data_IF_983144081453
#
_entry.id   IF_983144081453
#
_cell.length_a   1.000
_cell.length_b   1.000
_cell.length_c   1.000
_cell.angle_alpha   90.00
_cell.angle_beta   90.00
_cell.angle_gamma   90.00
#
_symmetry.space_group_name_H-M   'P 1'
#
loop_
_entity.id
_entity.type
_entity.pdbx_description
1 polymer ?
#
# COMPACT_ATOMS: atom_id res chain seq x y z
N UNK A 1 7.78 -10.24 -11.90
CA UNK A 1 7.64 -8.84 -11.63
C UNK A 1 8.02 -8.62 -10.97
N UNK A 2 9.64 -7.51 -11.06
CA UNK A 2 9.79 -7.29 -9.37
C UNK A 2 9.07 -5.79 -8.93
N UNK A 3 8.24 -5.86 -7.99
CA UNK A 3 7.68 -4.89 -7.47
C UNK A 3 8.40 -3.93 -6.66
N UNK A 4 9.61 -4.22 -6.41
CA UNK A 4 10.54 -3.58 -5.15
C UNK A 4 11.45 -2.09 -6.22
N UNK A 5 11.05 -1.00 -5.06
CA UNK A 5 11.41 0.55 -6.23
C UNK A 5 10.33 0.85 -7.09
N UNK A 6 9.60 -0.26 -7.10
CA UNK A 6 8.46 0.74 -7.92
C UNK A 6 7.64 1.58 -7.23
N UNK A 7 6.97 2.49 -8.00
CA UNK A 7 5.79 3.74 -7.73
C UNK A 7 4.46 2.78 -8.07
N UNK A 8 3.56 2.82 -7.45
CA UNK A 8 2.32 2.23 -7.63
C UNK A 8 0.87 3.03 -6.58
N UNK A 9 -0.39 3.11 -7.56
CA UNK A 9 -1.26 3.71 -6.99
C UNK A 9 -1.88 2.45 -6.50
N UNK A 10 -3.10 2.77 -5.29
CA UNK A 10 -3.99 1.96 -4.35
C UNK A 10 -5.17 2.69 -4.13
N UNK A 11 -6.33 2.12 -3.28
CA UNK A 11 -7.02 3.19 -2.62
C UNK A 11 -6.93 2.98 -1.26
N UNK A 12 -6.81 3.63 -0.82
CA UNK A 12 -7.12 3.78 1.15
C UNK A 12 -7.74 2.79 1.41
N UNK A 13 -9.04 2.59 1.30
CA UNK A 13 -9.83 0.99 1.83
C UNK A 13 -9.29 -0.09 1.43
N UNK A 14 -8.51 -0.44 0.22
CA UNK A 14 -7.36 -1.79 -0.09
C UNK A 14 -6.29 -1.53 0.89
N UNK A 15 -6.23 -0.63 1.68
CA UNK A 15 -4.65 -0.94 2.86
C UNK A 15 -5.22 -2.08 4.03
N UNK A 16 -4.30 -3.09 4.12
CA UNK A 16 -4.54 -3.84 5.02
C UNK A 16 -4.30 -3.61 6.62
N UNK A 17 -2.90 -2.75 6.66
CA UNK A 17 -2.57 -2.05 7.33
C UNK A 17 -1.92 -0.98 7.42
N UNK A 18 -2.01 0.28 7.94
CA UNK A 18 -2.75 0.27 9.38
C UNK A 18 -3.98 0.26 8.87
N UNK A 19 -5.02 0.83 10.01
CA UNK A 19 -6.64 1.22 9.71
C UNK A 19 -6.86 2.03 8.40
N UNK A 20 -8.36 1.78 7.37
CA UNK A 20 -7.78 2.78 6.40
C UNK A 20 -8.81 4.31 6.98
N UNK A 21 -8.99 3.62 8.20
CA UNK A 21 -9.52 5.38 8.16
C UNK A 21 -8.40 6.49 9.28
N UNK A 22 -7.87 5.71 9.86
CA UNK A 22 -6.27 6.10 10.26
C UNK A 22 -5.48 7.03 9.44
N UNK A 23 -5.17 6.25 8.36
CA UNK A 23 -4.56 6.39 6.66
C UNK A 23 -5.73 7.96 6.22
N UNK A 24 -6.90 7.75 6.61
CA UNK A 24 -7.24 9.01 5.84
C UNK A 24 -7.48 9.81 7.00
N UNK A 25 -7.25 10.04 8.39
CA UNK A 25 -7.40 10.95 8.91
C UNK A 25 -5.77 11.80 8.51
N UNK A 26 -4.52 10.93 8.30
CA UNK A 26 -3.38 11.39 8.02
C UNK A 26 -3.12 12.44 7.30
N UNK A 27 -4.44 11.78 6.15
CA UNK A 27 -3.96 12.48 4.62
C UNK A 27 -5.08 13.25 4.10
N UNK A 28 -6.03 13.45 5.21
CA UNK A 28 -7.24 14.40 4.90
C UNK A 28 -7.94 14.31 3.90
N UNK A 29 -8.56 12.72 3.42
CA UNK A 29 -9.64 12.17 2.67
C UNK A 29 -8.72 12.14 1.25
N UNK A 30 -7.76 11.91 0.92
CA UNK A 30 -7.40 11.22 -0.34
C UNK A 30 -7.44 9.93 -0.54
N UNK A 31 -8.52 9.45 -1.33
CA UNK A 31 -9.18 8.15 -1.60
C UNK A 31 -7.86 7.27 -2.63
N UNK A 32 -7.41 7.91 -3.30
CA UNK A 32 -6.09 7.07 -4.07
C UNK A 32 -4.94 7.79 -3.89
N UNK A 33 -4.22 6.55 -3.35
CA UNK A 33 -2.80 7.23 -2.67
C UNK A 33 -1.42 6.60 -3.80
N UNK A 34 -0.61 7.72 -3.70
CA UNK A 34 0.85 7.18 -4.48
C UNK A 34 1.90 7.10 -3.45
N UNK A 35 2.68 5.55 -3.30
CA UNK A 35 4.02 5.07 -2.69
C UNK A 35 4.84 4.65 -3.74
N UNK A 36 5.50 4.30 -2.63
CA UNK A 36 6.91 3.85 -3.08
C UNK A 36 6.89 2.36 -2.44
N UNK A 37 6.84 1.37 -3.60
CA UNK A 37 7.19 -0.04 -3.10
C UNK A 37 8.53 -0.14 -1.82
N UNK A 38 8.64 -0.53 -0.68
CA UNK A 38 9.80 -0.53 -0.02
C UNK A 38 10.31 -2.25 0.17
N UNK A 39 9.44 -2.98 0.28
CA UNK A 39 8.98 -4.53 0.78
C UNK A 39 8.28 -5.09 0.00
N UNK A 40 8.22 -6.77 -0.08
CA UNK A 40 7.39 -7.63 -0.52
C UNK A 40 7.09 -8.84 0.71
N UNK A 41 6.15 -9.13 1.13
CA UNK A 41 5.63 -10.18 2.42
C UNK A 41 4.93 -11.28 1.07
N UNK A 42 5.63 -12.63 0.99
CA UNK A 42 4.86 -13.66 0.55
C UNK A 42 4.20 -14.61 2.06
N UNK A 43 4.34 -13.98 3.32
CA UNK A 43 3.61 -14.97 4.27
C UNK A 43 2.19 -15.03 4.38
N UNK A 44 1.54 -14.61 3.54
CA UNK A 44 0.33 -14.73 3.81
C UNK A 44 -0.51 -16.24 3.49
N UNK A 45 -1.30 -16.31 4.70
CA UNK A 45 -2.28 -17.31 4.80
C UNK A 45 -2.63 -17.32 3.24
N UNK A 46 -2.64 -19.16 2.71
CA UNK A 46 -2.96 -19.10 0.84
C UNK A 46 -2.37 -18.23 0.11
N UNK A 47 -1.09 -18.05 -0.03
CA UNK A 47 -0.36 -17.46 -0.76
C UNK A 47 -0.54 -16.04 -1.18
N UNK A 48 -1.38 -15.21 -0.28
CA UNK A 48 -1.73 -13.57 -0.87
C UNK A 48 -0.21 -13.32 -0.61
N UNK A 49 -0.11 -12.22 -1.66
CA UNK A 49 1.27 -11.48 -1.44
C UNK A 49 1.14 -10.04 -1.48
N UNK A 50 1.90 -9.67 0.16
CA UNK A 50 1.46 -8.33 0.37
C UNK A 50 2.71 -6.97 -0.17
N UNK A 51 2.61 -6.26 0.13
CA UNK A 51 3.25 -4.90 -0.84
C UNK A 51 3.34 -4.21 0.61
N UNK A 52 4.74 -3.30 0.85
CA UNK A 52 5.02 -2.57 1.62
C UNK A 52 5.18 -1.27 1.18
N UNK A 53 4.35 -0.16 1.29
CA UNK A 53 4.31 0.92 1.18
C UNK A 53 5.08 2.09 1.90
N UNK A 54 6.05 2.68 0.99
CA UNK A 54 6.38 4.35 1.61
C UNK A 54 5.30 4.76 1.36
N UNK A 55 4.37 5.94 2.19
CA UNK A 55 3.51 7.09 0.96
C UNK A 55 4.22 8.62 1.71
N UNK A 56 4.09 9.57 1.35
CA UNK A 56 4.63 11.07 1.30
C UNK A 56 3.27 11.32 2.18
N UNK A 57 3.42 11.97 3.32
CA UNK A 57 2.64 12.41 4.57
C UNK A 57 1.85 11.06 5.74
N UNK A 58 2.59 9.96 5.31
CA UNK A 58 1.98 8.89 6.29
C UNK A 58 3.27 9.05 7.35
N UNK A 59 3.28 8.76 8.91
CA UNK A 59 4.50 8.62 9.55
C UNK A 59 4.78 6.99 9.65
N UNK A 60 4.50 5.94 9.03
CA UNK A 60 4.67 4.50 8.56
C UNK A 60 3.83 4.34 7.59
N UNK A 61 4.56 3.20 6.94
CA UNK A 61 4.25 2.23 5.89
C UNK A 61 2.74 1.56 5.88
N UNK A 62 2.32 1.66 4.68
CA UNK A 62 0.91 1.19 4.52
C UNK A 62 1.38 -0.27 4.03
N UNK A 63 0.67 -1.80 4.29
CA UNK A 63 0.40 -3.10 3.71
C UNK A 63 -0.65 -2.98 3.04
N UNK A 64 -0.81 -3.41 1.09
CA UNK A 64 -1.67 -3.74 0.44
C UNK A 64 -1.68 -4.88 -0.10
N UNK A 65 -2.44 -5.41 -0.12
CA UNK A 65 -2.03 -6.83 -0.85
C UNK A 65 -2.14 -6.40 -2.42
N UNK A 66 -1.17 -7.13 -3.58
CA UNK A 66 -0.73 -6.66 -4.41
C UNK A 66 -1.90 -7.23 -5.51
N UNK A 67 -2.83 -7.67 -5.42
CA UNK A 67 -3.88 -7.62 -6.62
C UNK A 67 -4.76 -6.74 -6.65
N UNK A 68 -4.85 -5.46 -5.58
CA UNK A 68 -5.33 -4.46 -4.77
C UNK A 68 -4.96 -3.09 -5.66
N UNK A 69 -3.84 -3.55 -6.12
CA UNK A 69 -2.64 -2.32 -7.02
C UNK A 69 -3.32 -1.77 -7.96
N UNK A 70 -3.94 -0.46 -8.38
CA UNK A 70 -4.12 -0.20 -9.70
C UNK A 70 -3.37 0.19 -10.70
N UNK A 71 -2.14 0.26 -10.61
CA UNK A 71 -1.17 -0.01 -11.22
C UNK A 71 0.33 0.46 -10.78
N UNK A 72 1.55 0.48 -11.84
CA UNK A 72 2.99 0.44 -11.75
C UNK A 72 2.95 1.66 -12.70
N UNK A 73 3.86 2.73 -12.19
CA UNK A 73 4.46 3.77 -12.52
C UNK A 73 6.21 3.28 -12.95
#
# INVERSE_FOLDING_TARGET
MELRDRWVHFRVCDVYHPDPSQVLMDLHGHEVLLGKVIDLSDSGMQGEVFVVIEVDGLEQAVIVPTERLLGIL
#
